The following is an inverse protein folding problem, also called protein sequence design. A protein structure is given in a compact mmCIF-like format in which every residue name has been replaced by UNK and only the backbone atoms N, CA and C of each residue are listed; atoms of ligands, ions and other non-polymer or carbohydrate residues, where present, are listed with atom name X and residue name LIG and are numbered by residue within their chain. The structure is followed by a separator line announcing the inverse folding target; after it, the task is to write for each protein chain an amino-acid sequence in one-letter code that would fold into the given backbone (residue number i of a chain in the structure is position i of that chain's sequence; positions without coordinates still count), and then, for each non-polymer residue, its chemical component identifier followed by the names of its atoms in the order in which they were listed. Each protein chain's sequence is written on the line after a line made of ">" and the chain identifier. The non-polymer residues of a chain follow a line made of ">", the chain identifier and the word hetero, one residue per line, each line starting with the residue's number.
data_IF_025409024534
#
_entry.id   IF_025409024534
#
_cell.length_a   1.000
_cell.length_b   1.000
_cell.length_c   1.000
_cell.angle_alpha   90.00
_cell.angle_beta   90.00
_cell.angle_gamma   90.00
#
_symmetry.space_group_name_H-M   'P 1'
#
loop_
_entity.id
_entity.type
_entity.pdbx_description
1 polymer ?
#
# COMPACT_ATOMS: atom_id res chain seq x y z
N UNK A 1 29.40 -9.79 -12.82
CA UNK A 1 28.57 -8.88 -11.88
C UNK A 1 26.85 -8.27 -12.71
N UNK A 2 26.30 -9.88 -12.26
CA UNK A 2 24.96 -9.34 -13.38
C UNK A 2 23.79 -8.81 -12.15
N UNK A 3 23.77 -7.66 -12.05
CA UNK A 3 22.86 -6.86 -11.60
C UNK A 3 21.26 -7.09 -12.23
N UNK A 4 20.37 -8.13 -11.20
CA UNK A 4 19.31 -8.31 -12.14
C UNK A 4 17.98 -7.18 -12.10
N UNK A 5 18.13 -6.59 -13.80
CA UNK A 5 17.60 -5.60 -14.22
C UNK A 5 16.24 -4.79 -13.45
N UNK A 6 15.94 -6.45 -13.39
CA UNK A 6 14.34 -6.26 -12.43
C UNK A 6 14.35 -5.38 -11.36
N UNK A 7 15.54 -5.64 -10.38
CA UNK A 7 15.60 -4.98 -9.28
C UNK A 7 15.87 -3.43 -9.16
N UNK A 8 16.32 -2.99 -10.22
CA UNK A 8 16.45 -1.56 -10.55
C UNK A 8 14.98 -0.98 -10.96
N UNK A 9 13.97 -1.15 -11.86
CA UNK A 9 12.75 -0.88 -12.20
C UNK A 9 11.92 -0.74 -11.35
N UNK A 10 11.36 -1.33 -9.98
CA UNK A 10 11.09 -1.24 -8.87
C UNK A 10 11.70 0.22 -8.13
N UNK A 11 12.74 0.57 -8.25
CA UNK A 11 13.46 1.43 -6.77
C UNK A 11 12.94 2.90 -8.21
N UNK A 12 12.79 3.16 -9.34
CA UNK A 12 12.30 3.90 -10.03
C UNK A 12 11.01 5.00 -9.28
N UNK A 13 12.17 6.55 -9.02
CA UNK A 13 11.03 6.85 -8.01
C UNK A 13 9.15 7.62 -9.02
N UNK A 14 9.41 7.07 -10.15
CA UNK A 14 8.37 7.31 -10.66
C UNK A 14 6.74 6.36 -10.65
N UNK A 15 7.72 5.09 -10.65
CA UNK A 15 7.19 3.81 -10.14
C UNK A 15 6.41 3.83 -8.41
N UNK A 16 7.24 5.19 -7.68
CA UNK A 16 6.83 4.64 -5.98
C UNK A 16 5.57 5.86 -5.87
N UNK A 17 5.22 7.04 -6.54
CA UNK A 17 4.49 7.80 -7.29
C UNK A 17 2.97 7.00 -7.66
N UNK A 18 3.24 6.13 -8.64
CA UNK A 18 2.22 5.66 -8.73
C UNK A 18 1.78 4.31 -8.00
N UNK A 19 1.98 3.80 -6.93
CA UNK A 19 1.78 3.09 -5.96
C UNK A 19 0.98 3.65 -5.19
N UNK A 20 1.42 4.84 -4.70
CA UNK A 20 1.15 5.84 -3.64
C UNK A 20 -0.75 6.17 -4.29
N UNK A 21 -0.34 6.59 -5.34
CA UNK A 21 -1.96 7.17 -6.23
C UNK A 21 -2.30 5.49 -6.39
N UNK A 22 -2.11 4.43 -6.66
CA UNK A 22 -2.77 3.13 -6.58
C UNK A 22 -3.59 2.74 -5.12
N UNK A 23 -2.80 3.13 -3.99
CA UNK A 23 -2.81 2.94 -2.60
C UNK A 23 -4.07 4.04 -2.37
N UNK A 24 -4.12 5.29 -2.43
CA UNK A 24 -4.99 6.12 -1.84
C UNK A 24 -6.37 6.02 -2.93
N UNK A 25 -6.86 5.48 -4.22
CA UNK A 25 -7.48 5.16 -4.83
C UNK A 25 -8.55 3.97 -4.46
N UNK A 26 -7.29 2.93 -3.98
CA UNK A 26 -8.21 1.77 -3.51
C UNK A 26 -8.95 2.44 -1.83
N UNK A 27 -8.14 3.34 -1.21
CA UNK A 27 -8.65 3.40 0.50
C UNK A 27 -9.85 4.37 -0.23
N UNK A 28 -10.03 5.48 -0.76
CA UNK A 28 -11.31 5.89 -1.31
C UNK A 28 -11.75 5.02 -2.01
N UNK A 29 -11.92 4.08 -2.80
CA UNK A 29 -12.85 3.27 -3.37
C UNK A 29 -13.82 2.79 -2.06
N UNK A 30 -13.07 1.86 -1.52
CA UNK A 30 -13.64 1.12 -0.53
C UNK A 30 -14.24 2.15 0.95
N UNK A 31 -13.61 2.88 1.25
CA UNK A 31 -14.12 4.05 2.09
C UNK A 31 -15.77 4.63 1.51
N UNK A 32 -15.61 5.36 -0.19
CA UNK A 32 -16.31 5.39 -0.41
C UNK A 32 -17.86 4.43 -0.85
N UNK A 33 -17.66 3.32 -1.21
CA UNK A 33 -18.54 2.15 -1.02
C UNK A 33 -19.06 2.04 0.35
N UNK A 34 -18.50 1.65 1.05
CA UNK A 34 -18.96 1.44 2.73
C UNK A 34 -19.79 2.63 3.06
N UNK A 35 -19.39 4.21 2.66
CA UNK A 35 -20.29 5.19 3.37
C UNK A 35 -21.78 5.12 2.28
N UNK A 36 -21.48 5.00 0.74
CA UNK A 36 -22.82 4.53 0.24
C UNK A 36 -23.43 3.73 0.43
N UNK A 37 -22.96 2.68 0.72
CA UNK A 37 -23.75 1.41 -0.24
C UNK A 37 -23.57 0.44 1.58
N UNK A 38 -23.25 1.02 2.84
CA UNK A 38 -23.42 -0.06 3.78
C UNK A 38 -25.27 0.53 4.25
N UNK A 39 -25.81 -0.85 4.38
CA UNK A 39 -27.32 -0.30 4.99
C UNK A 39 -27.20 0.59 6.32
N UNK A 40 -28.41 1.62 6.12
CA UNK A 40 -28.50 2.75 7.23
C UNK A 40 -29.02 1.60 8.54
N UNK A 41 -29.63 0.60 8.52
CA UNK A 41 -30.37 -0.51 9.65
C UNK A 41 -29.07 -0.89 10.56
N UNK A 42 -27.69 -0.67 10.01
CA UNK A 42 -26.76 -1.51 10.66
C UNK A 42 -26.12 -0.94 12.26
N UNK A 43 -26.27 0.54 12.03
CA UNK A 43 -25.69 1.77 12.72
C UNK A 43 -26.31 2.67 12.59
N UNK A 44 -25.86 3.76 13.27
CA UNK A 44 -25.70 5.25 13.65
C UNK A 44 -25.06 5.84 12.43
N UNK A 45 -25.53 6.97 11.71
CA UNK A 45 -25.27 8.00 10.56
C UNK A 45 -23.68 8.28 10.72
N UNK A 46 -23.48 8.91 11.86
CA UNK A 46 -22.05 9.16 12.09
C UNK A 46 -20.90 8.22 12.26
N UNK A 47 -21.37 6.89 12.72
CA UNK A 47 -20.29 6.08 13.38
C UNK A 47 -20.37 5.10 11.80
N UNK A 48 -21.26 4.83 10.73
CA UNK A 48 -21.14 4.10 9.39
C UNK A 48 -20.00 5.51 8.92
N UNK A 49 -20.33 6.50 8.73
CA UNK A 49 -19.24 7.34 8.03
C UNK A 49 -17.48 7.24 8.93
N UNK A 50 -17.82 7.12 10.25
CA UNK A 50 -16.30 6.76 10.87
C UNK A 50 -15.79 5.49 10.61
N UNK A 51 -16.60 4.49 10.77
CA UNK A 51 -16.31 2.66 9.85
C UNK A 51 -15.96 2.92 8.58
N UNK A 52 -16.42 3.66 7.56
CA UNK A 52 -15.66 4.07 5.73
C UNK A 52 -14.61 4.70 5.79
N UNK A 53 -14.16 5.96 6.80
CA UNK A 53 -13.02 6.10 6.77
C UNK A 53 -12.24 5.41 7.72
N UNK A 54 -12.24 4.55 8.56
CA UNK A 54 -11.53 3.84 9.01
C UNK A 54 -11.16 2.26 8.12
N UNK A 55 -12.13 1.72 7.24
CA UNK A 55 -11.93 1.20 6.22
C UNK A 55 -11.11 1.35 5.34
N UNK A 56 -11.48 2.74 5.06
CA UNK A 56 -10.98 3.32 3.51
C UNK A 56 -8.92 3.21 3.99
N UNK A 57 -8.46 4.06 5.49
CA UNK A 57 -7.58 3.78 5.98
C UNK A 57 -6.96 2.68 5.72
N UNK A 58 -7.40 1.41 6.14
CA UNK A 58 -7.27 0.44 6.64
C UNK A 58 -6.49 -0.43 5.26
N UNK A 59 -7.40 -0.68 4.18
CA UNK A 59 -7.49 -0.35 2.60
C UNK A 59 -6.43 -0.20 2.20
N UNK A 60 -5.97 1.54 2.02
CA UNK A 60 -4.56 2.26 2.09
C UNK A 60 -3.71 1.39 2.32
N UNK A 61 -3.79 1.52 3.64
CA UNK A 61 -2.41 1.21 4.73
C UNK A 61 -1.80 -0.39 4.13
N UNK A 62 -3.29 -1.81 4.02
CA UNK A 62 -3.04 -3.20 4.00
C UNK A 62 -2.19 -2.97 2.72
N UNK A 63 -2.57 -1.88 1.11
CA UNK A 63 -1.64 -2.11 0.20
C UNK A 63 -0.55 -1.91 0.34
N UNK A 64 -0.13 -1.00 0.85
CA UNK A 64 1.40 -0.16 0.65
C UNK A 64 2.22 -1.01 1.84
N UNK A 65 2.01 -1.59 2.91
CA UNK A 65 2.56 -2.40 3.79
C UNK A 65 2.84 -3.69 3.26
N UNK A 66 1.56 -4.56 2.00
CA UNK A 66 2.06 -5.67 1.01
C UNK A 66 3.26 -4.94 0.02
N UNK A 67 2.70 -3.87 -0.27
CA UNK A 67 4.21 -3.69 -1.11
C UNK A 67 5.25 -3.14 -0.72
N UNK A 68 6.02 -3.06 0.76
CA UNK A 68 6.45 -2.50 1.09
C UNK A 68 8.09 -2.90 1.24
N UNK A 69 8.21 -4.27 0.66
CA UNK A 69 9.50 -4.47 0.11
C UNK A 69 9.89 -3.81 -1.39
N UNK A 70 8.76 -3.66 -1.93
CA UNK A 70 9.03 -2.69 -3.28
C UNK A 70 9.24 -1.43 -2.80
N UNK A 71 8.84 -0.57 -1.89
CA UNK A 71 8.08 0.79 -1.74
C UNK A 71 9.86 0.88 -1.07
N UNK A 72 10.29 0.16 -0.41
CA UNK A 72 11.65 0.15 0.87
C UNK A 72 12.46 -1.15 0.51
N UNK A 73 13.11 -1.53 -0.64
CA UNK A 73 14.40 -2.86 -0.95
C UNK A 73 15.19 -2.73 0.27
N UNK A 74 15.17 -4.15 0.80
CA UNK A 74 15.80 -4.06 2.30
C UNK A 74 17.51 -4.24 1.09
N UNK A 75 18.19 -3.27 1.18
CA UNK A 75 19.47 -3.93 1.02
C UNK A 75 20.19 -4.75 1.74
N UNK A 76 20.37 -6.02 1.35
CA UNK A 76 20.94 -7.28 2.80
C UNK A 76 22.52 -6.68 2.18
N UNK A 77 22.78 -6.40 3.15
CA UNK A 77 24.47 -5.95 3.52
C UNK A 77 24.77 -7.91 3.53
N UNK A 78 24.77 -8.62 2.96
CA UNK A 78 25.69 -9.97 2.58
C UNK A 78 26.69 -9.79 2.70
N UNK A 79 27.60 -9.77 3.84
CA UNK A 79 28.92 -9.49 3.99
C UNK A 79 29.82 -10.67 3.16
N UNK A 80 30.15 -10.05 1.91
CA UNK A 80 30.99 -11.43 1.15
C UNK A 80 31.92 -11.46 1.94
N UNK A 81 31.74 -12.67 2.07
CA UNK A 81 32.83 -14.48 3.17
C UNK A 81 34.01 -13.75 1.94
N UNK A 82 35.01 -12.78 2.75
CA UNK A 82 36.57 -12.62 2.16
C UNK A 82 37.22 -13.41 2.80
N UNK A 83 37.12 -14.81 1.06
CA UNK A 83 37.77 -15.84 1.56
C UNK A 83 38.93 -15.23 0.63
N UNK A 84 40.40 -15.31 1.73
CA UNK A 84 41.61 -15.29 1.28
C UNK A 84 42.78 -15.28 2.66
#
# INVERSE_FOLDING_TARGET
>A
MNAHPEQQIACHPSVRRWIFLRAVLIGLLVGAWWIFFAPDSLMEHSLKITLGIVAGLVATGSYLFNLRKTLYPQETNTPVAEDR
#
